data_IF_013916185038
#
_entry.id   IF_013916185038
#
_cell.length_a   1.000
_cell.length_b   1.000
_cell.length_c   1.000
_cell.angle_alpha   90.00
_cell.angle_beta   90.00
_cell.angle_gamma   90.00
#
_symmetry.space_group_name_H-M   'P 1'
#
loop_
_entity.id
_entity.type
_entity.pdbx_description
1 polymer ?
#
# COMPACT_ATOMS: atom_id res chain seq x y z
N UNK A 1 10.90 4.65 -2.27
CA UNK A 1 11.70 4.65 -1.01
C UNK A 1 10.99 5.25 0.23
N UNK A 2 10.51 6.57 0.00
CA UNK A 2 10.33 7.09 1.43
C UNK A 2 8.91 6.46 2.11
N UNK A 3 8.20 5.90 1.17
CA UNK A 3 7.21 5.10 1.56
C UNK A 3 7.26 3.96 2.72
N UNK A 4 8.44 3.03 2.08
CA UNK A 4 8.68 1.78 2.82
C UNK A 4 9.39 2.39 4.21
N UNK A 5 10.51 3.14 4.09
CA UNK A 5 10.77 4.21 5.20
C UNK A 5 9.74 4.17 6.06
N UNK A 6 8.94 5.11 6.01
CA UNK A 6 7.40 5.54 7.01
C UNK A 6 6.79 4.71 7.49
N UNK A 7 7.03 2.79 7.03
CA UNK A 7 5.93 2.28 7.20
C UNK A 7 6.56 1.28 8.53
N UNK A 8 8.17 1.39 8.40
CA UNK A 8 8.36 0.57 9.48
C UNK A 8 8.30 1.08 11.05
N UNK A 9 7.62 2.93 10.95
CA UNK A 9 7.10 3.34 12.66
C UNK A 9 5.97 2.45 12.84
N UNK A 10 5.57 1.38 12.26
CA UNK A 10 4.22 0.07 12.51
C UNK A 10 4.79 -0.65 13.07
N UNK A 11 6.55 -1.31 13.02
CA UNK A 11 7.18 -2.17 13.66
C UNK A 11 8.01 -2.04 14.43
N UNK A 12 7.37 -2.57 15.88
CA UNK A 12 7.98 -2.08 17.01
C UNK A 12 9.53 -2.30 17.26
N UNK A 13 10.28 -3.45 16.12
CA UNK A 13 11.29 -3.77 16.24
C UNK A 13 12.39 -3.25 15.57
N UNK A 14 11.83 -2.36 15.00
CA UNK A 14 12.62 -0.94 14.51
C UNK A 14 13.10 0.47 15.61
N UNK A 15 12.32 0.36 16.61
CA UNK A 15 11.94 1.78 17.67
C UNK A 15 13.14 1.68 18.02
N UNK A 16 13.65 2.76 18.77
CA UNK A 16 14.66 3.08 19.78
C UNK A 16 14.18 2.06 21.49
N UNK A 17 15.28 1.76 21.96
CA UNK A 17 15.17 1.04 23.30
C UNK A 17 13.88 2.04 24.26
N UNK A 18 14.29 3.56 24.24
CA UNK A 18 13.51 4.77 24.94
C UNK A 18 12.93 5.40 24.07
N UNK A 19 11.75 5.08 23.28
CA UNK A 19 11.09 6.10 22.38
C UNK A 19 10.22 7.46 22.87
N UNK A 20 10.82 8.57 21.66
CA UNK A 20 9.79 10.13 22.38
C UNK A 20 8.20 9.29 22.43
N UNK A 21 7.22 10.12 23.34
CA UNK A 21 5.95 10.15 23.03
C UNK A 21 5.66 10.35 21.76
N UNK A 22 6.43 11.77 21.05
CA UNK A 22 6.11 11.56 19.50
C UNK A 22 6.66 11.13 18.50
N UNK A 23 7.45 9.82 18.74
CA UNK A 23 8.20 9.00 18.09
C UNK A 23 7.06 8.44 16.74
N UNK A 24 8.13 9.08 15.59
CA UNK A 24 6.86 8.69 14.37
C UNK A 24 5.55 9.25 13.80
N UNK A 25 4.94 10.16 15.00
CA UNK A 25 4.26 11.43 14.27
C UNK A 25 3.91 11.72 13.32
N UNK A 26 5.76 12.47 12.65
CA UNK A 26 5.63 12.40 11.25
C UNK A 26 5.07 11.55 9.89
N UNK A 27 5.45 10.06 10.55
CA UNK A 27 5.66 9.28 9.48
C UNK A 27 4.15 8.47 9.50
N UNK A 28 3.95 8.63 10.83
CA UNK A 28 2.18 8.93 11.04
C UNK A 28 1.12 9.38 10.17
N UNK A 29 1.51 10.82 10.09
CA UNK A 29 0.65 11.77 9.77
C UNK A 29 1.11 11.72 8.11
N UNK A 30 1.99 11.45 7.85
CA UNK A 30 2.55 11.17 6.32
C UNK A 30 1.50 9.95 5.77
N UNK A 31 1.47 9.17 6.40
CA UNK A 31 0.71 7.62 5.91
C UNK A 31 -0.94 7.84 6.39
N UNK A 32 -1.27 8.52 7.14
CA UNK A 32 -2.30 8.80 7.17
C UNK A 32 -2.83 9.83 5.80
N UNK A 33 -2.44 10.48 5.98
CA UNK A 33 -2.61 11.73 4.30
C UNK A 33 -2.74 10.34 3.18
N UNK A 34 -1.62 9.80 2.99
CA UNK A 34 -1.38 8.71 1.45
C UNK A 34 -2.34 7.88 1.43
N UNK A 35 -3.18 7.23 2.95
CA UNK A 35 -4.05 6.30 2.79
C UNK A 35 -5.28 6.55 3.53
N UNK A 36 -5.72 8.16 3.48
CA UNK A 36 -6.79 8.60 3.64
C UNK A 36 -7.50 7.85 5.15
N UNK A 37 -6.51 7.89 6.15
CA UNK A 37 -6.83 7.13 7.32
C UNK A 37 -7.34 8.31 8.49
N UNK A 38 -7.64 8.05 9.58
CA UNK A 38 -7.88 9.14 10.32
C UNK A 38 -6.55 9.52 11.39
N UNK A 39 -5.88 10.80 11.29
CA UNK A 39 -4.80 11.30 11.82
C UNK A 39 -5.21 11.23 13.24
N UNK A 40 -5.56 11.78 14.00
CA UNK A 40 -6.02 12.30 14.99
C UNK A 40 -6.28 10.87 15.93
N UNK A 41 -6.91 9.84 15.72
CA UNK A 41 -6.68 8.45 16.30
C UNK A 41 -5.35 8.12 16.32
N UNK A 42 -5.15 7.95 14.89
CA UNK A 42 -3.83 7.08 14.76
C UNK A 42 -2.92 8.15 15.83
N UNK A 43 -2.45 8.75 15.47
CA UNK A 43 -1.58 9.61 16.62
C UNK A 43 -1.91 9.19 18.40
N UNK A 44 -2.89 9.20 18.58
CA UNK A 44 -3.51 8.75 19.51
C UNK A 44 -3.08 7.17 19.71
N UNK A 45 -3.73 6.45 19.12
CA UNK A 45 -3.09 5.17 19.00
C UNK A 45 -1.52 4.61 19.32
N UNK A 46 -0.84 5.25 18.47
CA UNK A 46 0.42 5.68 18.55
C UNK A 46 1.23 5.87 19.64
N UNK A 47 0.66 6.86 20.41
CA UNK A 47 0.95 7.73 21.72
C UNK A 47 0.98 6.47 23.05
N UNK A 48 -0.59 5.67 23.12
CA UNK A 48 -1.21 4.75 23.44
C UNK A 48 0.20 3.58 23.26
N UNK A 49 0.30 2.87 22.23
CA UNK A 49 1.30 2.15 21.99
C UNK A 49 2.79 2.36 22.75
N UNK A 50 3.52 3.32 22.70
CA UNK A 50 4.71 3.95 22.92
C UNK A 50 4.33 3.81 24.75
N UNK A 51 3.57 4.61 25.40
CA UNK A 51 3.16 4.35 26.58
C UNK A 51 3.12 2.85 27.20
N UNK A 52 2.47 2.03 26.62
CA UNK A 52 2.06 0.78 26.68
C UNK A 52 3.03 -0.29 26.02
N UNK A 53 3.89 -0.25 26.36
CA UNK A 53 4.38 -1.61 24.99
C UNK A 53 4.10 -3.32 25.04
N UNK A 54 3.11 -3.10 25.84
CA UNK A 54 2.69 -4.67 25.88
C UNK A 54 1.51 -4.54 24.94
N UNK A 55 1.30 -3.01 24.34
CA UNK A 55 -0.30 -3.27 23.55
C UNK A 55 0.15 -3.59 21.98
N UNK A 56 -0.57 -4.42 21.50
CA UNK A 56 -0.04 -5.18 20.03
C UNK A 56 -0.59 -4.25 19.35
N UNK A 57 -0.19 -3.35 18.28
CA UNK A 57 -0.07 -2.25 17.12
C UNK A 57 -1.36 -2.74 16.43
N UNK A 58 -1.21 -4.44 15.99
CA UNK A 58 -2.58 -4.72 14.91
C UNK A 58 -3.62 -4.54 15.65
N UNK A 59 -3.82 -4.51 17.34
CA UNK A 59 -5.23 -4.03 17.76
C UNK A 59 -5.76 -3.08 17.72
N UNK A 60 -4.91 -1.96 17.69
CA UNK A 60 -5.13 -0.81 17.64
C UNK A 60 -4.83 0.40 16.61
N UNK A 61 -4.08 0.10 15.52
CA UNK A 61 -3.94 0.69 14.35
C UNK A 61 -4.17 -0.37 13.49
N UNK A 62 -5.93 -1.16 13.67
CA UNK A 62 -5.77 -2.38 12.68
C UNK A 62 -6.19 -1.82 11.17
N UNK A 63 -6.78 -0.81 11.05
CA UNK A 63 -6.65 0.01 9.59
C UNK A 63 -5.48 0.24 8.86
N UNK A 64 -4.48 0.67 9.48
CA UNK A 64 -2.70 0.60 8.85
C UNK A 64 -2.81 -1.24 8.24
N UNK A 65 -3.03 -1.90 9.18
CA UNK A 65 -3.00 -3.30 8.71
C UNK A 65 -3.38 -4.00 8.18
N UNK A 66 -4.97 -3.47 7.51
CA UNK A 66 -5.97 -3.88 6.63
C UNK A 66 -5.15 -3.24 5.55
N UNK A 67 -4.52 -2.14 5.38
CA UNK A 67 -3.85 -1.13 4.15
C UNK A 67 -2.68 -1.88 3.81
N UNK A 68 -2.11 -2.32 4.44
CA UNK A 68 -0.88 -3.44 4.57
C UNK A 68 -1.11 -4.33 3.73
N UNK A 69 -2.37 -4.99 4.31
CA UNK A 69 -2.46 -6.43 3.11
C UNK A 69 -3.37 -6.24 1.58
N UNK A 70 -2.77 -5.17 1.31
CA UNK A 70 -3.36 -4.72 0.41
C UNK A 70 -2.46 -4.70 -0.89
N UNK A 71 -1.28 -4.71 -0.44
CA UNK A 71 0.02 -4.43 -1.01
C UNK A 71 0.22 -5.16 -1.60
N UNK A 72 0.88 -5.49 -3.14
CA UNK A 72 1.27 -6.29 -3.90
C UNK A 72 2.40 -6.83 -3.21
N UNK A 73 2.96 -8.02 -2.73
CA UNK A 73 4.36 -8.47 -2.07
C UNK A 73 5.16 -9.22 -3.66
N UNK A 74 5.00 -8.85 -4.56
CA UNK A 74 5.52 -9.60 -5.66
C UNK A 74 5.26 -9.07 -6.82
N UNK A 75 6.54 -8.94 -8.19
CA UNK A 75 6.21 -8.71 -9.14
C UNK A 75 5.34 -9.51 -10.29
N UNK A 76 4.91 -10.58 -10.11
CA UNK A 76 4.22 -10.99 -10.71
C UNK A 76 3.08 -10.48 -11.30
N UNK A 77 2.38 -10.02 -10.07
CA UNK A 77 1.32 -9.50 -10.65
C UNK A 77 1.77 -8.43 -12.22
N UNK A 78 2.76 -7.29 -11.84
CA UNK A 78 3.19 -6.52 -12.95
C UNK A 78 3.66 -7.75 -14.12
N UNK A 79 4.23 -8.68 -13.83
CA UNK A 79 3.95 -9.28 -15.20
C UNK A 79 3.32 -10.05 -16.05
N UNK A 80 2.51 -9.85 -15.26
CA UNK A 80 0.97 -10.38 -16.02
C UNK A 80 0.34 -9.68 -16.33
N UNK A 81 0.48 -8.33 -15.95
CA UNK A 81 0.21 -6.57 -16.86
C UNK A 81 0.94 -6.84 -18.20
N UNK A 82 2.22 -6.63 -17.95
CA UNK A 82 3.20 -6.89 -19.10
C UNK A 82 2.52 -8.02 -20.25
N UNK A 83 2.54 -9.19 -19.49
CA UNK A 83 1.99 -9.99 -20.86
C UNK A 83 0.65 -9.81 -21.52
N UNK A 84 0.12 -9.24 -20.87
CA UNK A 84 -1.38 -8.91 -21.23
C UNK A 84 -1.08 -7.41 -22.00
N UNK A 85 -0.21 -6.61 -21.93
CA UNK A 85 0.31 -5.61 -22.37
C UNK A 85 1.04 -6.36 -24.11
N UNK A 86 1.90 -7.32 -23.64
CA UNK A 86 2.30 -7.60 -25.49
C UNK A 86 1.15 -8.16 -26.41
N UNK A 87 -0.03 -9.13 -25.48
CA UNK A 87 -0.59 -9.57 -26.60
C UNK A 87 -1.74 -8.09 -27.32
N UNK A 88 -1.94 -7.43 -26.50
CA UNK A 88 -2.60 -6.14 -27.06
C UNK A 88 -1.69 -5.74 -27.90
N UNK A 89 -0.09 -4.80 -27.62
CA UNK A 89 0.24 -4.26 -28.64
C UNK A 89 1.31 -5.01 -29.24
N UNK A 90 0.74 -5.65 -30.55
CA UNK A 90 1.37 -6.34 -31.84
C UNK A 90 2.31 -5.76 -32.61
N UNK A 91 3.16 -5.87 -33.11
CA UNK A 91 3.83 -5.15 -34.35
C UNK A 91 2.48 -4.28 -35.36
N UNK A 92 1.33 -5.23 -35.49
CA UNK A 92 0.45 -4.97 -36.50
C UNK A 92 -0.69 -3.96 -35.59
N UNK A 93 -0.72 -4.04 -34.33
CA UNK A 93 -1.81 -3.04 -33.66
C UNK A 93 -0.72 -2.11 -33.02
N UNK A 94 0.32 -1.50 -33.91
CA UNK A 94 1.36 -0.58 -33.50
C UNK A 94 0.88 0.85 -33.18
N UNK A 95 0.09 1.03 -33.82
CA UNK A 95 -0.80 2.93 -33.64
C UNK A 95 -1.86 2.74 -32.64
N UNK A 96 -2.11 2.15 -31.70
CA UNK A 96 -3.01 2.06 -30.60
C UNK A 96 -2.06 3.47 -29.58
N UNK A 97 -3.08 4.07 -29.48
CA UNK A 97 -3.01 5.34 -28.22
C UNK A 97 -2.79 4.34 -26.59
N UNK A 98 -1.93 4.90 -25.80
CA UNK A 98 -1.25 4.35 -24.67
C UNK A 98 -3.10 4.84 -24.02
N UNK A 99 -3.83 5.53 -23.89
CA UNK A 99 -5.54 5.53 -23.86
C UNK A 99 -5.93 4.11 -23.92
N UNK A 100 -5.97 3.97 -25.75
CA UNK A 100 -6.81 2.86 -26.03
C UNK A 100 -6.12 1.25 -25.34
N UNK A 101 -4.74 1.39 -25.12
CA UNK A 101 -3.95 0.07 -24.72
C UNK A 101 -4.32 0.22 -22.71
N UNK A 102 -4.50 0.97 -22.20
CA UNK A 102 -4.36 1.09 -20.68
C UNK A 102 -5.81 0.29 -20.65
N UNK A 103 -7.10 1.22 -21.51
CA UNK A 103 -8.54 0.72 -21.29
C UNK A 103 -8.58 -0.83 -21.56
N UNK A 104 -7.73 -1.23 -22.63
CA UNK A 104 -7.79 -2.54 -23.08
C UNK A 104 -7.42 -3.69 -21.65
N UNK A 105 -6.24 -3.74 -21.46
CA UNK A 105 -5.43 -3.58 -20.25
C UNK A 105 -6.04 -3.97 -19.29
N UNK A 106 -7.35 -2.78 -18.97
CA UNK A 106 -8.23 -2.71 -17.70
C UNK A 106 -9.13 -3.59 -18.02
N UNK A 107 -9.81 -3.31 -18.61
CA UNK A 107 -11.03 -4.49 -19.16
C UNK A 107 -10.36 -6.18 -19.15
N UNK A 108 -9.49 -6.45 -19.51
CA UNK A 108 -8.93 -7.72 -20.09
C UNK A 108 -8.28 -7.94 -18.42
N UNK A 109 -7.90 -7.63 -17.65
CA UNK A 109 -7.73 -7.78 -16.26
C UNK A 109 -8.78 -7.92 -15.25
N UNK A 110 -9.77 -6.86 -15.37
CA UNK A 110 -10.75 -7.07 -14.31
C UNK A 110 -11.90 -7.16 -14.89
N UNK A 111 -12.08 -7.13 -16.35
CA UNK A 111 -13.29 -7.94 -16.84
C UNK A 111 -13.53 -9.17 -16.44
N UNK A 112 -15.06 -9.03 -16.74
CA UNK A 112 -15.62 -10.66 -16.38
C UNK A 112 -15.02 -11.90 -17.59
N UNK A 113 -14.93 -13.07 -16.79
CA UNK A 113 -14.53 -14.38 -17.79
C UNK A 113 -15.28 -14.09 -19.24
N UNK A 114 -14.16 -14.56 -20.35
CA UNK A 114 -15.09 -14.48 -21.35
C UNK A 114 -15.63 -15.97 -21.98
N UNK A 115 -16.01 -16.84 -20.68
CA UNK A 115 -16.97 -17.65 -21.11
C UNK A 115 -18.07 -17.59 -20.18
N UNK A 116 -19.52 -17.70 -20.95
CA UNK A 116 -20.34 -18.24 -20.36
C UNK A 116 -20.97 -19.35 -19.87
#
# INVERSE_FOLDING_TARGET
KLLKKNILVLEKSTWPEDPDIRYGEDDIKYLCKRFSLDQDGAISDMRKIIYDQTIDPKNVMSAFYIVLKTFPCSTAECERGFSVMNNICTDLRSRLTIKNISNLMFININGPPLSD
#
